data_IF_180790934346
#
_entry.id   IF_180790934346
#
_cell.length_a   1.000
_cell.length_b   1.000
_cell.length_c   1.000
_cell.angle_alpha   90.00
_cell.angle_beta   90.00
_cell.angle_gamma   90.00
#
_symmetry.space_group_name_H-M   'P 1'
#
loop_
_entity.id
_entity.type
_entity.pdbx_description
1 polymer ?
#
# COMPACT_ATOMS: atom_id res chain seq x y z
N UNK A 1 -3.65 -18.19 0.40
CA UNK A 1 -3.97 -17.71 2.09
C UNK A 1 -5.85 -17.56 1.89
N UNK A 2 -6.35 -18.28 2.57
CA UNK A 2 -7.43 -18.19 2.41
C UNK A 2 -8.22 -17.34 3.01
N UNK A 3 -9.62 -16.93 3.27
CA UNK A 3 -9.85 -15.68 3.55
C UNK A 3 -9.83 -15.31 5.29
N UNK A 4 -10.24 -16.29 5.87
CA UNK A 4 -9.94 -16.35 7.37
C UNK A 4 -8.09 -16.03 7.97
N UNK A 5 -7.40 -16.39 7.39
CA UNK A 5 -6.13 -16.26 7.29
C UNK A 5 -5.81 -14.91 6.48
N UNK A 6 -6.32 -14.14 6.11
CA UNK A 6 -6.52 -13.27 5.39
C UNK A 6 -6.96 -12.18 6.01
N UNK A 7 -8.03 -12.25 6.92
CA UNK A 7 -8.54 -11.47 7.94
C UNK A 7 -7.51 -11.55 9.08
N UNK A 8 -7.41 -12.83 9.16
CA UNK A 8 -6.27 -12.44 10.63
C UNK A 8 -4.79 -12.07 10.79
N UNK A 9 -4.48 -11.71 9.30
CA UNK A 9 -3.38 -10.97 9.14
C UNK A 9 -3.42 -9.79 8.87
N UNK A 10 -4.84 -9.42 8.38
CA UNK A 10 -5.21 -7.98 8.50
C UNK A 10 -5.28 -7.62 10.34
N UNK A 11 -5.86 -7.83 10.57
CA UNK A 11 -6.39 -7.42 12.28
C UNK A 11 -4.79 -7.40 12.79
N UNK A 12 -3.99 -8.39 12.29
CA UNK A 12 -2.25 -8.14 12.91
C UNK A 12 -1.75 -7.34 12.54
N UNK A 13 -1.97 -7.03 11.13
CA UNK A 13 -1.38 -5.58 10.83
C UNK A 13 -1.91 -4.42 11.14
N UNK A 14 -3.48 -4.40 11.68
CA UNK A 14 -3.92 -3.37 12.29
C UNK A 14 -3.43 -2.69 13.52
N UNK A 15 -2.86 -3.59 13.92
CA UNK A 15 -2.08 -3.62 15.64
C UNK A 15 -0.79 -3.04 15.60
N UNK A 16 -0.30 -3.25 14.71
CA UNK A 16 1.01 -3.10 14.81
C UNK A 16 1.46 -1.51 14.99
N UNK A 17 0.55 -0.92 14.19
CA UNK A 17 0.71 0.66 13.80
C UNK A 17 -0.14 1.41 14.01
N UNK A 18 -0.25 2.84 13.78
CA UNK A 18 -1.60 3.53 13.47
C UNK A 18 -1.37 4.12 11.82
N UNK A 19 -1.80 3.06 11.31
CA UNK A 19 -2.11 3.51 9.83
C UNK A 19 -3.10 4.75 9.95
N UNK A 20 -2.97 5.34 8.88
CA UNK A 20 -3.11 6.49 8.52
C UNK A 20 -3.58 7.31 7.36
N UNK A 21 -3.29 6.36 5.99
CA UNK A 21 -3.63 6.59 4.89
C UNK A 21 -3.99 5.57 3.90
N UNK A 22 -4.51 5.13 2.87
CA UNK A 22 -4.42 4.30 1.99
C UNK A 22 -4.79 4.95 0.97
N UNK A 23 -3.83 4.44 0.08
CA UNK A 23 -3.92 5.06 -1.78
C UNK A 23 -3.37 3.53 -2.72
N UNK A 24 -3.35 4.25 -3.83
CA UNK A 24 -2.81 2.92 -5.07
C UNK A 24 -2.21 3.94 -6.14
N UNK A 25 -1.27 3.39 -6.64
CA UNK A 25 -0.02 3.47 -7.32
C UNK A 25 -0.09 3.12 -9.21
N UNK A 26 -0.91 4.14 -9.98
CA UNK A 26 -0.75 3.10 -11.54
C UNK A 26 0.75 3.69 -12.21
N UNK A 27 0.72 2.87 -13.24
CA UNK A 27 2.18 3.31 -14.24
C UNK A 27 1.12 2.82 -15.53
N UNK A 28 2.44 3.43 -16.57
CA UNK A 28 2.62 2.54 -18.02
C UNK A 28 2.91 1.33 -17.94
N UNK A 29 3.78 0.61 -16.93
CA UNK A 29 4.20 -0.12 -16.76
C UNK A 29 3.62 -1.48 -15.88
N UNK A 30 3.89 -2.57 -15.67
CA UNK A 30 3.80 -3.46 -14.56
C UNK A 30 4.39 -2.93 -13.57
N UNK A 31 4.20 -3.07 -12.47
CA UNK A 31 5.11 -2.90 -10.82
C UNK A 31 5.77 -4.64 -10.85
N UNK A 32 6.84 -4.51 -10.85
CA UNK A 32 7.32 -5.96 -10.27
C UNK A 32 7.49 -5.72 -8.86
N UNK A 33 7.90 -6.77 -7.82
CA UNK A 33 8.14 -7.20 -6.73
C UNK A 33 9.66 -6.49 -6.11
N UNK A 34 10.69 -6.24 -6.99
CA UNK A 34 11.76 -5.78 -6.42
C UNK A 34 11.37 -3.95 -7.07
N UNK A 35 10.68 -3.62 -8.27
CA UNK A 35 10.20 -2.23 -8.07
C UNK A 35 10.12 -1.52 -6.97
N UNK A 36 8.86 -2.64 -6.21
CA UNK A 36 7.72 -2.42 -5.13
C UNK A 36 8.40 -2.08 -3.63
N UNK A 37 8.99 -3.11 -3.47
CA UNK A 37 10.68 -2.71 -2.54
C UNK A 37 11.66 -1.53 -2.52
N UNK A 38 11.80 -1.02 -3.60
CA UNK A 38 12.41 -0.49 -3.94
C UNK A 38 11.37 1.05 -3.49
N UNK A 39 10.49 1.16 -4.30
CA UNK A 39 9.43 1.99 -3.70
C UNK A 39 9.24 2.34 -2.18
N UNK A 40 8.85 0.94 -1.30
CA UNK A 40 8.72 1.47 -0.21
C UNK A 40 10.14 1.34 0.54
N UNK A 41 11.07 1.46 -0.02
CA UNK A 41 12.09 1.98 0.82
C UNK A 41 12.78 3.02 0.63
N UNK A 42 12.06 4.51 -0.52
CA UNK A 42 11.80 5.30 -0.56
C UNK A 42 10.97 6.03 0.34
N UNK A 43 10.10 5.36 0.03
CA UNK A 43 8.45 6.05 0.81
C UNK A 43 9.07 6.02 2.68
N UNK A 44 9.47 4.68 3.28
CA UNK A 44 9.78 4.80 4.89
C UNK A 44 11.24 5.37 5.17
N UNK A 45 12.08 5.84 4.00
CA UNK A 45 13.68 6.79 4.39
C UNK A 45 12.59 7.65 4.39
N UNK A 46 11.43 8.22 4.13
CA UNK A 46 11.14 9.68 4.73
C UNK A 46 10.81 9.97 6.17
N UNK A 47 11.14 11.32 6.80
CA UNK A 47 11.39 11.03 8.03
C UNK A 47 10.00 11.22 9.03
N UNK A 48 8.70 11.30 8.25
CA UNK A 48 7.43 11.20 8.49
C UNK A 48 6.46 10.29 8.67
N UNK A 49 7.54 9.26 7.71
CA UNK A 49 6.30 7.84 7.29
C UNK A 49 7.06 6.47 8.26
N UNK A 50 6.33 6.64 8.76
CA UNK A 50 7.07 5.60 9.96
C UNK A 50 6.59 3.74 9.37
N UNK A 51 5.71 3.77 8.89
CA UNK A 51 5.23 2.44 8.24
C UNK A 51 4.74 2.25 7.01
N UNK A 52 4.77 1.08 6.23
CA UNK A 52 4.38 1.08 4.64
C UNK A 52 4.13 -0.05 4.39
N UNK A 53 2.97 -0.88 4.14
CA UNK A 53 2.20 -1.99 3.18
C UNK A 53 2.19 -1.55 1.93
N UNK A 54 2.50 -2.44 1.47
CA UNK A 54 2.49 -2.66 -0.07
C UNK A 54 1.97 -4.03 -0.61
N UNK A 55 0.89 -3.90 -1.90
CA UNK A 55 0.34 -5.26 -2.29
C UNK A 55 0.14 -5.12 -3.98
N UNK A 56 0.58 -5.97 -4.85
CA UNK A 56 0.57 -5.62 -6.02
C UNK A 56 -0.68 -6.19 -6.59
N UNK A 57 -1.66 -5.97 -7.23
CA UNK A 57 -2.90 -6.67 -7.73
C UNK A 57 -3.16 -6.25 -8.91
N UNK A 58 -3.14 -7.83 -9.87
CA UNK A 58 -4.18 -7.31 -11.28
C UNK A 58 -4.69 -6.85 -11.34
N UNK A 59 -4.42 -6.26 -13.07
CA UNK A 59 -5.65 -5.54 -13.42
C UNK A 59 -6.54 -6.75 -14.70
N UNK A 60 -7.64 -6.76 -14.61
CA UNK A 60 -8.72 -7.52 -15.11
C UNK A 60 -8.15 -8.09 -16.73
N UNK A 61 -7.23 -7.21 -17.30
CA UNK A 61 -6.65 -7.40 -18.63
C UNK A 61 -5.10 -8.28 -18.24
N UNK A 62 -4.49 -8.27 -17.37
CA UNK A 62 -3.39 -8.88 -17.46
C UNK A 62 -2.27 -7.88 -18.10
N UNK A 63 -2.38 -6.98 -18.64
CA UNK A 63 -1.59 -5.99 -19.10
C UNK A 63 -0.78 -5.23 -18.25
N UNK A 64 -1.59 -4.68 -17.25
CA UNK A 64 -1.18 -3.83 -16.05
C UNK A 64 -1.27 -4.37 -14.76
N UNK A 65 -0.86 -3.67 -13.33
CA UNK A 65 -1.13 -4.37 -12.55
C UNK A 65 -0.77 -2.51 -11.53
N UNK A 66 -2.06 -2.38 -10.60
CA UNK A 66 -1.75 -1.35 -9.98
C UNK A 66 -1.00 -1.81 -8.31
N UNK A 67 -0.66 -0.82 -7.49
CA UNK A 67 -0.04 -0.93 -6.34
C UNK A 67 -0.54 -0.44 -5.30
N UNK A 68 -1.54 -1.16 -4.23
CA UNK A 68 -1.80 -0.55 -3.08
C UNK A 68 -0.83 -0.03 -2.08
N UNK A 69 -1.31 0.85 -1.09
CA UNK A 69 -0.62 1.42 -0.17
C UNK A 69 -0.88 1.52 1.06
N UNK A 70 -1.20 0.75 1.71
CA UNK A 70 -1.15 1.35 3.30
C UNK A 70 -0.05 2.35 3.99
N UNK A 71 0.16 3.59 4.54
CA UNK A 71 0.99 4.23 5.12
C UNK A 71 0.53 4.53 6.84
N UNK A 72 1.66 4.78 7.41
CA UNK A 72 1.86 5.31 8.55
C UNK A 72 2.50 6.44 8.85
N UNK A 73 1.99 7.53 8.91
CA UNK A 73 3.09 9.10 8.97
C UNK A 73 2.56 10.15 10.00
N UNK A 74 3.22 10.38 10.14
CA UNK A 74 2.97 11.30 11.67
C UNK A 74 2.55 12.94 11.25
N UNK A 75 2.18 12.77 9.70
CA UNK A 75 2.25 14.36 8.95
C UNK A 75 1.12 13.84 8.11
N UNK A 76 0.86 15.22 7.88
CA UNK A 76 -0.61 15.30 6.51
C UNK A 76 0.23 14.51 5.01
N UNK A 77 -0.67 13.81 4.62
CA UNK A 77 0.38 13.29 3.22
C UNK A 77 -0.86 14.00 2.07
N UNK A 78 -0.54 14.60 1.43
CA UNK A 78 -0.98 14.79 0.32
C UNK A 78 -0.94 13.75 -0.98
N UNK A 79 -1.40 13.96 -2.48
CA UNK A 79 -1.55 13.07 -3.72
C UNK A 79 0.06 13.70 -4.16
N UNK A 80 0.22 14.62 -4.07
CA UNK A 80 1.39 15.87 -4.82
C UNK A 80 2.71 15.40 -3.65
N UNK A 81 2.44 15.05 -2.27
CA UNK A 81 3.26 15.27 -1.59
C UNK A 81 4.00 13.60 -1.76
N UNK A 82 3.06 12.89 -1.72
CA UNK A 82 3.17 11.28 -1.91
C UNK A 82 3.95 10.93 -2.92
N UNK A 83 3.73 11.65 -4.30
CA UNK A 83 4.83 11.30 -5.44
C UNK A 83 5.95 12.11 -5.33
N UNK A 84 6.02 12.90 -4.76
CA UNK A 84 7.25 13.83 -4.86
C UNK A 84 8.25 12.69 -3.87
N UNK A 85 7.55 11.87 -2.78
CA UNK A 85 8.48 10.83 -1.90
C UNK A 85 8.81 9.98 -3.14
N UNK A 86 8.32 9.28 -3.29
CA UNK A 86 8.02 8.15 -4.49
C UNK A 86 8.43 8.12 -5.72
N UNK A 87 9.11 9.26 -6.17
CA UNK A 87 9.41 9.63 -7.36
C UNK A 87 8.82 9.54 -8.55
N UNK A 88 7.10 9.88 -8.39
CA UNK A 88 5.95 9.14 -9.37
C UNK A 88 5.12 10.05 -9.44
N UNK A 89 4.94 10.44 -10.42
CA UNK A 89 4.04 11.27 -11.18
C UNK A 89 2.53 11.67 -10.61
N UNK A 90 2.42 12.64 -9.95
CA UNK A 90 0.89 12.94 -8.65
C UNK A 90 -0.22 11.88 -9.69
N UNK A 91 -0.47 12.40 -11.17
CA UNK A 91 -1.40 11.68 -11.96
C UNK A 91 -1.40 10.34 -11.99
N UNK A 92 -0.43 9.38 -11.31
CA UNK A 92 -0.46 8.11 -11.23
C UNK A 92 -0.68 6.96 -9.91
N UNK A 93 -1.00 8.48 -9.02
CA UNK A 93 -1.41 8.06 -7.95
C UNK A 93 -2.90 8.58 -7.14
N UNK A 94 -3.74 7.29 -6.92
CA UNK A 94 -5.08 7.39 -6.86
C UNK A 94 -5.38 8.64 -5.72
N UNK A 95 -6.34 8.70 -4.98
CA UNK A 95 -6.89 9.60 -4.24
C UNK A 95 -5.87 9.15 -2.71
N UNK A 96 -6.09 9.99 -1.61
CA UNK A 96 -5.50 9.26 -0.56
C UNK A 96 -6.47 8.97 0.90
N UNK A 97 -6.88 8.00 0.99
CA UNK A 97 -8.44 7.72 1.90
C UNK A 97 -7.75 8.26 3.22
N UNK A 98 -8.67 8.85 3.99
CA UNK A 98 -7.62 8.64 5.89
C UNK A 98 -8.41 6.94 5.96
N UNK A 99 -7.46 6.74 7.20
CA UNK A 99 -7.91 5.42 7.70
C UNK A 99 -8.36 5.84 9.23
N UNK A 100 -10.13 5.51 9.35
CA UNK A 100 -10.85 5.81 10.28
C UNK A 100 -10.73 5.19 11.54
N UNK A 101 -10.65 3.48 11.09
CA UNK A 101 -10.66 2.32 12.22
C UNK A 101 -9.57 1.34 11.93
N UNK A 102 -9.13 0.30 13.53
CA UNK A 102 -8.61 -0.52 12.76
C UNK A 102 -9.00 -1.68 11.99
N UNK A 103 -10.65 -2.05 12.29
CA UNK A 103 -11.31 -2.24 11.89
C UNK A 103 -11.11 -2.36 10.20
N UNK A 104 -11.15 -1.44 9.77
CA UNK A 104 -11.00 -0.61 8.12
C UNK A 104 -9.78 -0.71 8.03
N UNK A 105 -8.57 -1.13 8.35
CA UNK A 105 -7.34 -1.42 8.19
C UNK A 105 -7.40 -2.99 7.65
N UNK A 106 -8.09 -3.71 8.51
CA UNK A 106 -7.85 -5.15 8.28
C UNK A 106 -8.67 -5.73 7.45
N UNK A 107 -9.91 -5.43 6.99
CA UNK A 107 -10.83 -5.40 5.88
C UNK A 107 -9.71 -4.90 4.52
N UNK A 108 -9.22 -3.86 4.77
CA UNK A 108 -8.25 -3.72 3.18
C UNK A 108 -7.19 -4.29 3.11
N UNK A 109 -6.24 -4.86 4.27
CA UNK A 109 -5.51 -5.80 4.29
C UNK A 109 -6.32 -6.76 3.54
N UNK A 110 -7.29 -7.63 4.04
CA UNK A 110 -7.88 -8.78 3.67
C UNK A 110 -8.10 -8.62 2.29
N UNK A 111 -8.70 -7.67 2.00
CA UNK A 111 -8.98 -7.56 0.41
C UNK A 111 -8.07 -7.39 -0.71
N UNK A 112 -6.82 -6.79 -0.10
CA UNK A 112 -5.82 -6.99 -1.18
C UNK A 112 -4.54 -7.60 -0.88
N UNK A 113 -4.62 -9.34 -0.37
CA UNK A 113 -3.53 -9.77 -0.16
C UNK A 113 -4.32 -11.16 -0.30
N UNK A 114 -3.18 -12.57 -0.60
CA UNK A 114 -3.25 -13.27 -0.38
C UNK A 114 -3.80 -14.05 -2.17
N UNK A 115 -4.63 -13.68 -2.66
CA UNK A 115 -4.78 -13.47 -3.86
C UNK A 115 -3.84 -14.29 -5.31
N UNK A 116 -4.20 -14.84 -5.88
CA UNK A 116 -3.24 -15.70 -6.73
C UNK A 116 -2.02 -14.98 -7.60
N UNK A 117 -1.19 -15.04 -7.88
CA UNK A 117 -0.38 -13.84 -8.18
C UNK A 117 0.00 -12.53 -7.16
N UNK A 118 -0.65 -12.32 -6.36
CA UNK A 118 -0.49 -11.13 -5.89
C UNK A 118 1.19 -11.29 -4.71
N UNK A 119 1.62 -10.02 -5.23
CA UNK A 119 2.81 -9.53 -4.32
C UNK A 119 2.68 -8.84 -2.81
N UNK A 120 2.88 -9.01 -1.68
CA UNK A 120 2.78 -8.28 -0.83
C UNK A 120 3.87 -8.06 -0.06
N UNK A 121 4.66 -6.55 0.67
CA UNK A 121 5.40 -6.31 1.74
C UNK A 121 5.19 -5.62 2.71
N UNK A 122 5.70 -5.48 4.04
CA UNK A 122 5.60 -4.59 4.72
C UNK A 122 6.66 -3.92 5.56
N UNK A 123 7.14 -2.84 5.73
CA UNK A 123 8.05 -1.91 6.42
C UNK A 123 7.72 -1.41 7.58
N UNK A 124 8.68 -1.55 8.70
CA UNK A 124 8.18 -0.87 9.60
C UNK A 124 9.77 0.06 10.10
#
# INVERSE_FOLDING_TARGET
MNYTNRLKYGYSLSSMMNWTYTTYLRGQYKFSPKYVDNLMQRLINHVDITGVFASIEKDRQDEHNHVHLLLASNQTLSRYKLGRIAGFNHLGIGNEDKVHNKEGVAKYVCKHIGKDYSYHNLII
#
